data_IF_737110375681
#
_entry.id   IF_737110375681
#
_cell.length_a   1.000
_cell.length_b   1.000
_cell.length_c   1.000
_cell.angle_alpha   90.00
_cell.angle_beta   90.00
_cell.angle_gamma   90.00
#
_symmetry.space_group_name_H-M   'P 1'
#
loop_
_entity.id
_entity.type
_entity.pdbx_description
1 polymer ?
#
# COMPACT_ATOMS: atom_id res chain seq x y z
N UNK A 1 1.49 -4.22 -17.79
CA UNK A 1 2.12 -3.97 -19.52
C UNK A 1 3.28 -4.12 -19.43
N UNK A 2 4.13 -3.49 -18.12
CA UNK A 2 5.34 -3.59 -18.70
C UNK A 2 5.90 -5.43 -17.93
N UNK A 3 5.24 -5.53 -16.77
CA UNK A 3 5.38 -7.08 -16.47
C UNK A 3 4.88 -8.27 -17.97
N UNK A 4 4.34 -7.78 -18.94
CA UNK A 4 3.67 -8.63 -19.86
C UNK A 4 5.21 -8.11 -20.81
N UNK A 5 6.50 -7.52 -20.71
CA UNK A 5 7.46 -7.61 -21.71
C UNK A 5 7.05 -6.29 -22.52
N UNK A 6 6.33 -5.45 -22.55
CA UNK A 6 5.43 -4.56 -23.33
C UNK A 6 6.05 -2.90 -23.53
N UNK A 7 6.76 -2.83 -24.45
CA UNK A 7 6.88 -1.28 -24.30
C UNK A 7 6.08 -0.37 -23.85
N UNK A 8 6.21 0.23 -22.72
CA UNK A 8 4.97 0.86 -22.04
C UNK A 8 5.18 2.65 -21.66
N UNK A 9 4.26 3.10 -22.35
CA UNK A 9 4.33 5.01 -22.10
C UNK A 9 2.91 5.43 -21.21
N UNK A 10 2.82 6.14 -20.77
CA UNK A 10 2.27 6.77 -19.86
C UNK A 10 1.92 8.11 -20.91
N UNK A 11 0.74 8.63 -20.63
CA UNK A 11 0.90 10.14 -21.11
C UNK A 11 -0.42 10.37 -20.55
N UNK A 12 0.01 11.71 -20.02
CA UNK A 12 -0.50 12.68 -18.84
C UNK A 12 -0.91 14.22 -19.38
N UNK A 13 -1.62 14.88 -19.79
CA UNK A 13 -2.06 15.67 -19.92
C UNK A 13 -1.96 17.07 -18.91
N UNK A 14 -1.56 16.56 -17.76
CA UNK A 14 -0.98 17.66 -16.68
C UNK A 14 0.39 17.89 -16.80
N UNK A 15 1.19 18.77 -15.71
CA UNK A 15 2.72 18.87 -16.51
C UNK A 15 3.64 17.71 -15.54
N UNK A 16 2.98 17.19 -14.79
CA UNK A 16 3.58 16.02 -13.75
C UNK A 16 2.25 14.74 -13.45
N UNK A 17 2.47 13.42 -13.03
CA UNK A 17 1.79 12.37 -12.94
C UNK A 17 0.97 13.48 -11.18
N UNK A 18 -0.34 12.19 -11.15
CA UNK A 18 -0.75 12.43 -9.81
C UNK A 18 -1.42 13.93 -9.17
N UNK A 19 -1.33 14.79 -10.25
CA UNK A 19 -1.21 16.50 -10.26
C UNK A 19 -2.77 16.67 -9.17
N UNK A 20 -3.22 15.92 -9.06
CA UNK A 20 -4.29 16.17 -7.83
C UNK A 20 -3.83 15.79 -6.49
N UNK A 21 -3.07 15.12 -6.76
CA UNK A 21 -2.36 14.18 -4.90
C UNK A 21 -1.10 14.41 -4.79
N UNK A 22 -0.27 15.46 -5.44
CA UNK A 22 1.40 15.54 -5.79
C UNK A 22 1.76 17.00 -5.84
N UNK A 23 2.56 17.31 -5.13
CA UNK A 23 3.38 18.50 -5.72
C UNK A 23 4.53 18.45 -6.82
N UNK A 24 4.85 19.55 -7.16
CA UNK A 24 5.62 19.41 -8.22
C UNK A 24 7.16 18.69 -8.16
N UNK A 25 7.43 18.77 -6.93
CA UNK A 25 8.40 17.58 -6.43
C UNK A 25 8.20 16.66 -6.77
N UNK A 26 7.23 16.12 -5.86
CA UNK A 26 6.78 14.74 -6.06
C UNK A 26 6.16 14.04 -7.21
N UNK A 27 5.68 15.11 -7.98
CA UNK A 27 5.73 14.30 -9.21
C UNK A 27 6.56 14.07 -10.50
N UNK A 28 7.73 15.02 -9.99
CA UNK A 28 8.93 14.38 -10.51
C UNK A 28 9.56 13.32 -10.51
N UNK A 29 9.75 13.21 -9.05
CA UNK A 29 10.65 11.84 -8.19
C UNK A 29 9.44 11.00 -8.62
N UNK A 30 8.12 10.70 -8.67
CA UNK A 30 7.23 10.04 -9.24
C UNK A 30 7.89 9.22 -10.82
N UNK A 31 8.06 10.39 -11.78
CA UNK A 31 8.49 10.22 -13.09
C UNK A 31 9.94 9.39 -12.98
N UNK A 32 10.67 9.79 -12.51
CA UNK A 32 12.01 9.30 -12.18
C UNK A 32 12.06 8.03 -12.11
N UNK A 33 11.26 7.95 -10.97
CA UNK A 33 11.13 5.99 -10.67
C UNK A 33 10.22 5.06 -10.91
N UNK A 34 9.15 5.64 -12.19
CA UNK A 34 8.77 5.07 -12.82
C UNK A 34 9.13 4.93 -14.85
N UNK A 35 10.21 6.23 -14.88
CA UNK A 35 11.07 5.93 -15.99
C UNK A 35 12.52 5.04 -15.33
N UNK A 36 13.12 5.19 -14.46
CA UNK A 36 14.02 4.03 -14.29
C UNK A 36 13.51 2.29 -14.15
N UNK A 37 11.93 1.89 -14.01
CA UNK A 37 11.25 0.82 -14.47
C UNK A 37 11.02 0.51 -15.78
N UNK A 38 11.56 1.88 -16.63
CA UNK A 38 11.61 1.31 -18.29
C UNK A 38 10.32 1.67 -18.81
N UNK A 39 9.92 2.72 -17.68
CA UNK A 39 8.01 2.98 -18.64
C UNK A 39 8.39 4.52 -19.57
N UNK A 40 8.26 4.64 -20.38
CA UNK A 40 8.49 6.33 -21.07
C UNK A 40 7.11 7.16 -20.40
N UNK A 41 7.58 8.49 -19.71
CA UNK A 41 6.52 9.17 -19.51
C UNK A 41 6.28 10.60 -19.88
N UNK A 42 5.37 10.64 -20.47
CA UNK A 42 4.74 11.82 -21.40
C UNK A 42 4.21 12.72 -20.44
N UNK A 43 4.48 13.90 -19.77
CA UNK A 43 3.48 15.33 -19.38
C UNK A 43 3.19 16.47 -20.39
N UNK A 44 2.14 16.98 -19.83
CA UNK A 44 1.65 18.20 -20.90
C UNK A 44 1.48 17.85 -22.06
N UNK A 45 0.72 16.17 -22.17
CA UNK A 45 1.02 15.94 -23.38
C UNK A 45 -0.59 16.15 -23.75
N UNK A 46 -1.23 16.84 -24.68
CA UNK A 46 -2.67 16.81 -25.07
C UNK A 46 -3.22 16.03 -26.31
N UNK A 47 -3.37 14.82 -26.68
CA UNK A 47 -3.69 13.62 -27.56
C UNK A 47 -4.88 14.76 -28.75
N UNK A 48 -4.71 14.93 -29.96
CA UNK A 48 -5.96 15.56 -30.41
C UNK A 48 -6.58 14.50 -31.08
N UNK A 49 -5.99 13.43 -31.90
CA UNK A 49 -6.38 12.38 -32.79
C UNK A 49 -5.67 11.54 -32.50
N UNK A 50 -6.10 10.10 -32.88
CA UNK A 50 -5.76 8.68 -32.89
C UNK A 50 -6.34 8.41 -34.07
N UNK A 51 -5.41 8.01 -34.92
CA UNK A 51 -5.55 6.76 -36.33
C UNK A 51 -4.57 5.45 -36.34
N UNK A 52 -5.60 4.95 -37.21
CA UNK A 52 -5.44 3.78 -37.48
C UNK A 52 -4.18 3.50 -38.78
N UNK A 53 -3.03 4.18 -38.57
CA UNK A 53 -2.04 4.65 -39.81
C UNK A 53 -0.93 4.40 -38.41
N UNK A 54 -0.32 3.81 -38.99
CA UNK A 54 1.23 3.56 -38.35
C UNK A 54 2.10 2.42 -39.23
N UNK A 55 3.49 3.03 -39.29
CA UNK A 55 4.90 2.28 -40.01
C UNK A 55 5.68 1.32 -39.08
N UNK A 56 5.48 1.80 -38.18
CA UNK A 56 5.94 0.62 -37.13
C UNK A 56 5.01 0.04 -36.13
N UNK A 57 3.72 0.46 -36.19
CA UNK A 57 2.82 0.29 -35.27
C UNK A 57 1.22 0.14 -35.61
N UNK A 58 0.38 -0.35 -35.30
CA UNK A 58 -0.82 -0.12 -35.81
C UNK A 58 -1.93 0.80 -35.75
N UNK A 59 -1.26 1.90 -34.56
CA UNK A 59 -2.01 3.39 -34.68
C UNK A 59 -0.61 4.15 -34.35
N UNK A 60 -1.26 5.59 -35.05
CA UNK A 60 -0.47 6.83 -34.20
C UNK A 60 -1.44 7.58 -33.56
N UNK A 61 -1.11 8.65 -32.53
CA UNK A 61 -1.75 8.98 -31.82
C UNK A 61 -0.77 10.63 -32.01
N UNK A 62 -1.26 11.72 -32.32
CA UNK A 62 -0.95 13.15 -32.92
C UNK A 62 -1.55 13.71 -31.61
N UNK A 63 -0.48 14.57 -31.14
CA UNK A 63 -0.75 15.37 -30.00
C UNK A 63 -0.51 17.06 -30.27
N UNK A 64 -0.79 17.77 -29.69
CA UNK A 64 -1.55 18.92 -29.64
C UNK A 64 -0.19 20.04 -30.43
N UNK A 65 0.80 19.65 -29.77
CA UNK A 65 2.40 20.62 -30.08
C UNK A 65 2.98 19.78 -31.19
N UNK A 66 2.43 18.78 -32.40
CA UNK A 66 2.56 18.65 -33.59
C UNK A 66 3.41 17.03 -33.53
N UNK A 67 4.19 16.99 -31.99
CA UNK A 67 4.56 15.60 -32.03
C UNK A 67 3.78 14.26 -32.15
N UNK A 68 4.35 13.36 -32.42
CA UNK A 68 3.33 12.21 -32.61
C UNK A 68 4.07 10.81 -32.00
N UNK A 69 3.50 9.64 -31.62
CA UNK A 69 3.61 8.59 -30.86
C UNK A 69 2.87 7.37 -31.76
N UNK A 70 3.80 6.13 -32.27
CA UNK A 70 2.92 4.95 -32.52
C UNK A 70 2.75 3.98 -31.51
N UNK A 71 1.98 3.87 -31.42
CA UNK A 71 1.35 2.29 -30.58
C UNK A 71 0.14 1.63 -30.78
N UNK A 72 0.22 0.06 -30.65
CA UNK A 72 -0.34 -1.16 -31.25
C UNK A 72 -1.15 -0.90 -30.34
N UNK A 73 -1.64 -0.53 -29.18
CA UNK A 73 -2.71 -0.84 -27.95
C UNK A 73 -2.65 0.76 -27.02
N UNK A 74 -3.69 1.30 -27.24
CA UNK A 74 -4.20 2.09 -26.05
C UNK A 74 -5.07 1.52 -25.12
N UNK A 75 -4.54 1.80 -23.48
CA UNK A 75 -5.64 2.19 -22.72
C UNK A 75 -5.76 3.47 -22.33
N UNK A 76 -7.40 3.72 -21.93
CA UNK A 76 -7.94 4.91 -21.28
C UNK A 76 -8.34 4.89 -19.77
N UNK A 77 -7.52 5.66 -19.23
CA UNK A 77 -7.03 5.86 -17.61
C UNK A 77 -7.49 7.51 -17.49
N UNK A 78 -8.61 8.58 -18.08
CA UNK A 78 -8.38 9.67 -17.77
C UNK A 78 -9.91 10.20 -16.94
N UNK A 79 -9.88 9.47 -16.13
CA UNK A 79 -11.25 9.70 -15.15
C UNK A 79 -12.23 8.89 -15.57
N UNK A 80 -13.39 8.91 -14.82
CA UNK A 80 -14.83 8.21 -15.02
C UNK A 80 -16.24 9.58 -14.54
N UNK A 81 -17.03 9.26 -15.43
CA UNK A 81 -18.04 10.22 -15.33
C UNK A 81 -19.37 9.35 -14.38
N UNK A 82 -20.04 9.89 -13.36
CA UNK A 82 -21.08 9.28 -12.86
C UNK A 82 -21.94 8.94 -14.45
N UNK A 83 -23.00 7.75 -13.73
CA UNK A 83 -23.62 7.51 -14.85
C UNK A 83 -25.55 7.46 -14.59
N UNK A 84 -25.33 8.87 -14.26
CA UNK A 84 -26.77 9.69 -14.16
C UNK A 84 -28.10 9.27 -14.78
N UNK A 85 -27.43 8.98 -15.96
CA UNK A 85 -28.70 8.82 -17.69
C UNK A 85 -29.83 8.39 -17.01
N UNK A 86 -30.13 7.54 -16.38
CA UNK A 86 -31.42 6.68 -15.58
C UNK A 86 -32.19 7.92 -14.99
N UNK A 87 -31.22 8.64 -14.16
CA UNK A 87 -32.03 9.93 -13.11
C UNK A 87 -32.19 10.90 -13.92
N UNK A 88 -31.98 11.58 -14.66
CA UNK A 88 -32.40 12.25 -15.32
C UNK A 88 -33.62 12.09 -16.34
N UNK A 89 -33.56 11.11 -17.25
CA UNK A 89 -34.71 10.10 -17.34
C UNK A 89 -35.97 10.17 -16.82
N UNK A 90 -35.68 10.00 -15.48
CA UNK A 90 -36.62 9.67 -14.08
C UNK A 90 -37.60 11.38 -13.94
N UNK A 91 -36.63 12.29 -14.11
CA UNK A 91 -36.84 13.06 -13.16
C UNK A 91 -36.06 13.31 -12.27
N UNK A 92 -35.19 12.74 -11.82
CA UNK A 92 -34.47 13.06 -10.56
C UNK A 92 -33.76 13.86 -10.70
N UNK A 93 -33.44 15.38 -9.69
CA UNK A 93 -32.31 16.24 -9.97
C UNK A 93 -30.57 15.45 -10.07
N UNK A 94 -30.22 16.15 -10.98
CA UNK A 94 -28.79 16.04 -11.54
C UNK A 94 -27.35 16.99 -11.00
N UNK A 95 -26.29 16.88 -10.54
CA UNK A 95 -25.71 18.11 -10.19
C UNK A 95 -25.12 18.96 -11.45
N UNK A 96 -24.70 19.89 -11.67
CA UNK A 96 -24.34 20.78 -12.78
C UNK A 96 -23.15 19.75 -13.37
N UNK A 97 -21.88 19.00 -12.64
CA UNK A 97 -21.20 18.32 -13.09
C UNK A 97 -21.14 16.67 -13.66
N UNK A 98 -22.47 16.82 -13.71
CA UNK A 98 -23.09 15.28 -13.31
C UNK A 98 -23.49 14.48 -12.00
N UNK A 99 -24.06 13.42 -11.78
CA UNK A 99 -24.34 12.65 -10.76
C UNK A 99 -25.36 12.93 -10.64
N UNK A 100 -25.88 12.18 -9.81
CA UNK A 100 -27.36 11.44 -9.20
C UNK A 100 -27.32 12.65 -7.73
N UNK A 101 -28.10 13.97 -7.42
CA UNK A 101 -28.03 14.68 -6.52
C UNK A 101 -28.19 13.91 -4.90
N UNK A 102 -27.89 13.59 -4.38
CA UNK A 102 -28.44 13.46 -2.81
C UNK A 102 -27.90 14.40 -1.67
N UNK A 103 -28.56 13.53 -0.96
CA UNK A 103 -28.77 14.76 0.63
C UNK A 103 -27.66 14.12 1.38
N UNK A 104 -27.25 14.51 2.70
CA UNK A 104 -26.51 13.50 3.90
C UNK A 104 -26.99 12.15 4.28
N UNK A 105 -28.38 11.95 3.92
CA UNK A 105 -28.90 10.76 4.28
C UNK A 105 -28.90 9.67 2.86
N UNK A 106 -27.89 10.59 2.08
CA UNK A 106 -27.82 9.52 0.29
C UNK A 106 -29.15 9.12 -0.26
N UNK A 107 -30.46 10.04 0.13
CA UNK A 107 -31.78 10.05 -0.77
C UNK A 107 -31.72 10.72 -1.73
N UNK A 108 -32.59 10.57 -2.92
CA UNK A 108 -32.23 11.72 -3.90
C UNK A 108 -33.24 12.31 -3.92
N UNK A 109 -34.09 13.40 -5.22
CA UNK A 109 -34.82 14.31 -4.65
C UNK A 109 -36.41 13.65 -4.63
N UNK A 110 -35.86 12.65 -4.63
CA UNK A 110 -37.43 11.40 -4.53
C UNK A 110 -37.39 10.56 -3.59
N UNK A 111 -38.40 10.55 -2.55
CA UNK A 111 -37.49 10.65 -0.63
C UNK A 111 -37.44 8.95 -1.06
N UNK A 112 -37.79 7.78 -1.85
CA UNK A 112 -38.30 6.27 -1.95
C UNK A 112 -37.18 6.04 -2.32
N UNK A 113 -36.22 6.96 -3.50
CA UNK A 113 -35.21 6.55 -4.26
C UNK A 113 -33.76 6.93 -3.40
N UNK A 114 -32.26 6.07 -3.36
CA UNK A 114 -31.66 6.26 -2.76
C UNK A 114 -30.26 6.00 -4.21
N UNK A 115 -29.01 6.65 -4.20
CA UNK A 115 -28.15 7.47 -5.01
C UNK A 115 -26.46 6.90 -4.08
N UNK A 116 -25.79 5.50 -3.95
CA UNK A 116 -24.48 6.06 -3.21
C UNK A 116 -23.38 5.39 -3.99
N UNK A 117 -22.03 5.70 -3.92
CA UNK A 117 -20.93 5.37 -4.77
C UNK A 117 -20.75 6.59 -6.01
N UNK A 118 -19.98 5.84 -6.78
CA UNK A 118 -19.55 7.04 -7.73
C UNK A 118 -20.41 7.77 -8.36
N UNK A 119 -21.92 7.49 -8.91
CA UNK A 119 -23.21 7.80 -9.71
C UNK A 119 -23.59 8.85 -8.48
N UNK A 120 -23.34 9.12 -7.10
CA UNK A 120 -24.24 9.91 -6.38
C UNK A 120 -23.12 11.27 -6.29
N UNK A 121 -23.92 12.10 -6.43
CA UNK A 121 -23.35 13.85 -6.10
C UNK A 121 -24.15 14.51 -4.89
N UNK A 122 -22.92 14.37 -3.17
CA UNK A 122 -23.58 15.26 -2.48
C UNK A 122 -22.59 16.36 -2.58
N UNK A 123 -23.24 17.22 -2.42
CA UNK A 123 -23.10 18.90 -2.09
C UNK A 123 -22.27 19.19 -3.20
N UNK A 124 -22.69 18.51 -4.95
CA UNK A 124 -21.84 19.09 -5.97
C UNK A 124 -20.83 18.34 -6.46
N UNK A 125 -20.54 17.28 -5.33
CA UNK A 125 -19.27 16.39 -5.87
C UNK A 125 -19.51 14.65 -5.19
N UNK A 126 -18.80 14.01 -6.32
CA UNK A 126 -18.88 13.18 -6.93
C UNK A 126 -17.34 12.27 -6.38
N UNK A 127 -17.61 10.95 -5.91
CA UNK A 127 -16.30 10.60 -5.00
C UNK A 127 -15.79 9.40 -5.65
N UNK A 128 -14.96 9.74 -6.18
CA UNK A 128 -14.25 8.29 -7.31
C UNK A 128 -13.47 7.31 -6.42
N UNK A 129 -13.64 7.41 -5.24
CA UNK A 129 -12.86 5.96 -4.24
C UNK A 129 -13.98 5.23 -4.01
N UNK A 130 -13.55 4.19 -3.47
CA UNK A 130 -14.73 2.96 -2.89
C UNK A 130 -14.78 3.11 -1.69
N UNK A 131 -13.82 3.71 -0.87
CA UNK A 131 -14.67 4.22 0.91
C UNK A 131 -15.79 4.71 1.41
N UNK A 132 -15.41 6.20 0.21
CA UNK A 132 -16.96 6.81 0.23
C UNK A 132 -18.65 6.04 -0.31
N UNK A 133 -18.48 5.13 -0.95
CA UNK A 133 -19.20 4.49 -1.10
C UNK A 133 -19.82 3.54 -0.21
N UNK A 134 -18.56 2.91 0.41
CA UNK A 134 -19.00 2.41 1.83
C UNK A 134 -19.84 3.40 2.86
N UNK A 135 -19.43 4.28 2.53
CA UNK A 135 -20.13 5.03 3.77
C UNK A 135 -21.43 5.46 3.53
N UNK A 136 -21.55 5.86 2.43
CA UNK A 136 -22.87 6.28 1.91
C UNK A 136 -23.56 4.89 1.91
N UNK A 137 -22.92 3.71 1.43
CA UNK A 137 -24.29 2.03 1.47
C UNK A 137 -24.26 1.84 3.10
N UNK A 138 -23.39 2.82 4.17
CA UNK A 138 -24.03 2.09 5.33
C UNK A 138 -25.10 3.52 5.70
N UNK A 139 -24.77 4.68 5.32
CA UNK A 139 -25.29 5.87 5.82
C UNK A 139 -27.03 5.53 5.08
N UNK A 140 -27.16 5.20 3.76
CA UNK A 140 -27.99 4.74 3.25
C UNK A 140 -29.32 3.83 4.47
N UNK A 141 -28.40 2.81 4.57
CA UNK A 141 -28.73 1.80 5.25
C UNK A 141 -29.38 1.85 6.44
N UNK A 142 -28.69 2.82 7.48
CA UNK A 142 -28.81 3.70 8.52
C UNK A 142 -30.41 4.18 8.64
N UNK A 143 -30.46 4.78 7.56
CA UNK A 143 -31.46 5.97 7.13
C UNK A 143 -32.75 5.17 7.14
N UNK A 144 -32.65 3.96 6.45
CA UNK A 144 -33.51 2.81 6.28
C UNK A 144 -34.40 1.96 7.57
N UNK A 145 -33.14 2.16 8.62
CA UNK A 145 -33.15 1.42 9.66
C UNK A 145 -33.46 2.59 10.71
N UNK A 146 -33.76 3.40 10.48
CA UNK A 146 -34.07 4.72 11.59
C UNK A 146 -33.27 5.65 12.87
N UNK A 147 -31.53 4.71 12.03
CA UNK A 147 -30.47 5.37 13.01
C UNK A 147 -30.14 6.69 12.69
N UNK A 148 -29.58 7.58 13.37
CA UNK A 148 -28.83 8.72 13.13
C UNK A 148 -27.21 8.21 13.03
N UNK A 149 -27.63 8.87 10.93
CA UNK A 149 -25.90 8.75 10.49
C UNK A 149 -26.13 9.74 9.56
N UNK A 150 -24.85 10.38 8.93
CA UNK A 150 -25.41 11.37 7.99
C UNK A 150 -23.62 10.91 7.42
N UNK A 151 -23.62 11.31 5.92
CA UNK A 151 -22.79 11.59 4.96
C UNK A 151 -22.19 12.81 4.83
N UNK A 152 -20.84 13.32 5.78
CA UNK A 152 -20.89 14.47 5.77
C UNK A 152 -19.44 14.94 4.74
N UNK A 153 -19.65 14.02 3.68
CA UNK A 153 -18.26 14.07 2.69
C UNK A 153 -17.12 12.79 3.23
N UNK A 154 -16.04 12.80 2.19
CA UNK A 154 -15.16 11.99 2.52
C UNK A 154 -13.93 12.38 2.00
N UNK A 155 -12.64 12.42 2.96
CA UNK A 155 -11.17 12.27 2.88
C UNK A 155 -10.83 11.57 1.36
N UNK A 156 -9.76 12.53 0.56
CA UNK A 156 -9.42 12.63 -0.37
C UNK A 156 -8.41 11.39 -0.94
N UNK A 157 -7.35 11.57 0.65
CA UNK A 157 -6.22 10.90 0.79
C UNK A 157 -6.27 9.51 0.02
N UNK A 158 -4.84 9.34 -0.69
CA UNK A 158 -5.23 8.11 -1.74
C UNK A 158 -3.61 7.68 -1.28
N UNK A 159 -3.27 6.49 -0.99
CA UNK A 159 -2.14 5.96 -1.56
C UNK A 159 -1.99 4.89 -2.56
N UNK A 160 -1.26 4.90 -3.09
CA UNK A 160 -1.07 3.87 -4.88
C UNK A 160 0.09 3.17 -4.49
N UNK A 161 0.15 1.78 -4.86
CA UNK A 161 0.78 0.70 -4.87
C UNK A 161 1.14 0.42 -6.70
N UNK A 162 2.21 1.25 -6.71
CA UNK A 162 2.15 0.65 -8.19
C UNK A 162 3.69 -0.08 -8.21
N UNK A 163 4.02 -0.64 -9.13
CA UNK A 163 4.96 -1.74 -9.19
C UNK A 163 6.38 -0.77 -8.37
N UNK A 164 6.92 -1.69 -7.13
CA UNK A 164 8.13 -0.96 -6.78
C UNK A 164 7.96 0.44 -6.37
N UNK A 165 7.01 1.14 -6.71
CA UNK A 165 6.55 2.60 -6.13
C UNK A 165 5.60 2.84 -5.27
N UNK A 166 5.86 3.46 -4.18
CA UNK A 166 5.32 4.03 -2.82
C UNK A 166 4.88 5.34 -3.23
N UNK A 167 3.39 5.51 -2.98
CA UNK A 167 3.43 6.91 -3.44
C UNK A 167 2.24 7.27 -2.41
N UNK A 168 2.00 8.80 -1.25
CA UNK A 168 0.56 8.82 -1.36
C UNK A 168 0.99 10.84 -0.95
N UNK A 169 -0.81 10.73 -1.03
CA UNK A 169 -1.00 12.73 -1.12
C UNK A 169 -2.03 12.09 0.53
N UNK A 170 -2.11 13.37 1.25
CA UNK A 170 -2.97 13.38 2.38
C UNK A 170 -3.26 15.02 2.33
N UNK A 171 -4.85 15.02 2.55
CA UNK A 171 -5.44 16.07 2.94
C UNK A 171 -5.00 17.23 1.82
N UNK A 172 -4.58 18.62 2.24
CA UNK A 172 -4.12 19.99 1.50
C UNK A 172 -2.79 19.70 0.85
N UNK A 173 -2.64 18.23 -0.15
CA UNK A 173 -0.97 18.44 -0.46
C UNK A 173 -0.59 19.03 -1.76
N UNK A 174 -1.27 19.89 -1.77
CA UNK A 174 -0.92 21.29 -2.44
C UNK A 174 -0.75 22.63 -1.76
N UNK A 175 -0.87 22.30 -0.39
CA UNK A 175 -0.47 24.00 0.32
C UNK A 175 -1.96 24.88 0.03
N UNK A 176 -2.66 24.44 -0.31
CA UNK A 176 -3.46 25.81 -0.96
C UNK A 176 -4.26 26.25 0.39
N UNK A 177 -3.74 26.06 1.54
CA UNK A 177 -4.82 26.58 2.77
C UNK A 177 -3.52 28.45 2.94
N UNK A 178 -4.36 29.01 3.08
CA UNK A 178 -3.57 30.50 3.18
C UNK A 178 -3.01 30.83 4.33
N UNK A 179 -1.70 30.76 4.28
CA UNK A 179 -0.72 31.19 5.34
C UNK A 179 -0.08 29.82 6.08
N UNK A 180 -0.30 28.58 5.38
CA UNK A 180 0.50 27.28 5.30
C UNK A 180 1.50 27.58 5.24
N UNK A 181 2.37 26.42 6.22
CA UNK A 181 4.22 26.22 5.99
C UNK A 181 4.05 24.95 5.03
N UNK A 182 5.18 24.74 5.21
CA UNK A 182 5.76 23.37 4.35
C UNK A 182 6.93 22.86 5.15
N UNK A 183 6.92 21.77 5.33
CA UNK A 183 8.45 20.93 5.86
C UNK A 183 8.93 19.90 4.49
N UNK A 184 9.91 20.01 4.19
CA UNK A 184 10.47 19.22 3.14
C UNK A 184 11.65 18.30 3.18
N UNK A 185 11.63 17.07 2.90
CA UNK A 185 12.87 16.10 3.12
C UNK A 185 12.96 15.79 1.92
N UNK A 186 13.99 15.48 1.27
CA UNK A 186 14.40 15.42 -0.25
C UNK A 186 15.50 14.11 0.25
N UNK A 187 15.65 12.96 -0.19
CA UNK A 187 17.00 12.58 -0.44
C UNK A 187 17.02 11.62 -2.01
N UNK A 188 17.59 12.52 -2.67
CA UNK A 188 17.87 11.85 -4.45
C UNK A 188 18.16 10.46 -4.59
N UNK A 189 19.37 10.37 -3.80
CA UNK A 189 20.33 9.18 -3.29
C UNK A 189 19.25 7.86 -3.15
N UNK A 190 18.34 7.98 -2.49
CA UNK A 190 17.26 7.13 -2.24
C UNK A 190 15.84 7.22 -3.17
N UNK A 191 15.77 8.14 -3.71
CA UNK A 191 14.54 8.51 -4.56
C UNK A 191 13.17 8.50 -3.37
N UNK A 192 13.63 9.04 -2.49
CA UNK A 192 12.73 9.51 -1.38
C UNK A 192 12.36 11.22 -1.63
N UNK A 193 11.16 11.34 -1.76
CA UNK A 193 10.41 12.87 -1.07
C UNK A 193 9.15 12.60 -0.38
N UNK A 194 9.79 14.00 1.47
CA UNK A 194 8.42 13.57 1.77
C UNK A 194 8.09 15.45 2.27
N UNK A 195 6.86 15.85 2.15
CA UNK A 195 6.80 16.94 2.79
C UNK A 195 5.41 16.93 3.33
N UNK A 196 5.54 18.06 4.60
CA UNK A 196 4.33 18.00 5.49
C UNK A 196 4.09 19.40 4.92
N UNK A 197 2.20 20.00 4.74
CA UNK A 197 1.72 21.13 5.08
C UNK A 197 1.05 21.41 6.65
N UNK A 198 1.50 22.38 7.18
CA UNK A 198 1.09 22.51 8.90
C UNK A 198 0.43 24.07 8.80
N UNK A 199 -0.37 23.86 9.63
CA UNK A 199 -0.99 25.66 9.49
C UNK A 199 -0.06 26.33 9.92
N UNK A 200 -0.71 27.57 9.87
CA UNK A 200 0.04 28.83 9.99
C UNK A 200 1.14 29.30 11.69
N UNK A 201 0.27 28.76 12.78
CA UNK A 201 0.59 28.54 13.68
C UNK A 201 1.90 27.30 14.07
N UNK A 202 1.87 26.86 13.03
CA UNK A 202 2.67 24.72 12.97
C UNK A 202 2.07 23.66 14.07
N UNK A 203 0.28 24.07 14.52
CA UNK A 203 -0.04 23.08 15.35
C UNK A 203 -0.81 22.61 14.89
N UNK A 204 -1.11 22.18 13.43
CA UNK A 204 -2.07 21.27 12.61
C UNK A 204 -1.51 20.64 11.22
N UNK A 205 -2.00 19.14 11.25
CA UNK A 205 -1.00 18.93 9.87
C UNK A 205 -2.38 19.23 8.78
N UNK A 206 -2.11 19.50 7.82
CA UNK A 206 -3.36 20.23 6.90
C UNK A 206 -3.30 18.88 5.65
N UNK A 207 -2.16 18.86 5.61
CA UNK A 207 -1.54 17.94 4.22
C UNK A 207 0.08 17.50 4.36
N UNK A 208 0.17 15.93 3.49
CA UNK A 208 0.87 15.40 3.45
C UNK A 208 1.57 14.84 1.96
N UNK A 209 2.88 14.59 1.70
CA UNK A 209 3.01 14.20 0.33
C UNK A 209 4.63 13.16 0.77
N UNK A 210 3.94 11.83 0.14
CA UNK A 210 4.93 11.40 0.29
C UNK A 210 5.61 10.18 -0.80
N UNK A 211 6.55 9.90 -1.36
CA UNK A 211 7.66 9.38 -2.68
C UNK A 211 8.23 8.59 -2.31
N UNK A 212 8.43 7.60 -2.94
CA UNK A 212 9.88 6.37 -2.54
C UNK A 212 9.28 5.32 -1.31
N UNK A 213 9.15 6.20 -0.07
CA UNK A 213 9.08 5.77 1.14
C UNK A 213 8.03 6.50 1.89
N UNK A 214 6.82 5.19 2.04
CA UNK A 214 5.40 5.77 2.65
C UNK A 214 5.10 5.46 3.99
N UNK A 215 6.33 4.89 4.97
CA UNK A 215 6.21 4.27 5.80
C UNK A 215 5.40 4.90 6.82
N UNK A 216 5.65 6.54 7.00
CA UNK A 216 5.02 7.58 7.93
C UNK A 216 3.61 7.44 7.27
N UNK A 217 3.37 7.07 6.32
CA UNK A 217 1.97 7.53 5.72
C UNK A 217 0.28 7.20 6.87
N UNK A 218 0.43 6.28 7.42
CA UNK A 218 -0.55 6.21 8.25
C UNK A 218 -0.22 6.76 9.67
N UNK A 219 0.63 7.00 9.87
CA UNK A 219 0.72 8.05 10.96
C UNK A 219 -0.16 9.42 11.09
N UNK A 220 0.64 10.01 9.73
CA UNK A 220 -0.10 11.08 9.46
C UNK A 220 -1.02 11.38 9.09
N UNK A 221 -1.92 10.22 8.35
CA UNK A 221 -3.11 10.03 7.76
C UNK A 221 -3.96 10.48 9.49
N UNK A 222 -3.36 9.64 10.22
CA UNK A 222 -4.06 10.07 11.83
C UNK A 222 -4.16 11.29 12.48
N UNK A 223 -2.98 12.14 12.22
CA UNK A 223 -2.93 13.54 12.71
C UNK A 223 -4.04 14.20 11.80
N UNK A 224 -4.06 14.26 10.57
CA UNK A 224 -4.97 14.84 10.01
C UNK A 224 -6.26 14.36 9.78
N UNK A 225 -6.81 13.55 9.81
CA UNK A 225 -8.14 13.24 10.25
C UNK A 225 -8.95 13.42 11.38
N UNK A 226 -7.65 12.78 12.70
CA UNK A 226 -8.20 13.36 14.28
C UNK A 226 -7.61 14.67 14.46
N UNK A 227 -7.17 15.84 13.99
CA UNK A 227 -6.43 16.81 14.15
C UNK A 227 -5.94 17.01 15.13
N UNK A 228 -5.08 15.88 15.71
CA UNK A 228 -4.12 15.45 16.89
C UNK A 228 -3.00 16.94 16.28
N UNK A 229 -2.92 17.42 17.72
CA UNK A 229 -1.74 18.57 17.55
C UNK A 229 -0.45 18.01 17.14
N UNK A 230 0.40 18.65 16.65
CA UNK A 230 1.35 18.29 16.17
C UNK A 230 3.10 18.44 17.48
N UNK A 231 3.71 17.71 17.56
CA UNK A 231 5.05 18.04 18.31
C UNK A 231 5.86 19.35 18.23
N UNK A 232 6.84 19.82 18.93
CA UNK A 232 7.15 21.30 18.69
C UNK A 232 8.22 20.85 17.97
N UNK A 233 8.64 19.88 17.00
CA UNK A 233 9.39 19.92 15.91
C UNK A 233 8.93 18.90 14.85
N UNK A 234 7.51 19.62 13.92
CA UNK A 234 6.98 18.65 12.98
C UNK A 234 8.44 17.81 11.82
N UNK A 235 9.08 18.12 11.57
CA UNK A 235 10.13 18.10 10.63
C UNK A 235 10.30 16.51 11.06
N UNK A 236 10.43 16.26 12.14
CA UNK A 236 11.19 15.32 13.59
C UNK A 236 10.09 13.61 12.61
N UNK A 237 8.88 13.98 12.01
CA UNK A 237 7.75 13.03 11.84
C UNK A 237 8.27 12.02 10.29
N UNK A 238 9.12 13.47 8.92
CA UNK A 238 9.19 12.62 8.41
C UNK A 238 10.82 12.26 7.98
N UNK A 239 11.60 13.23 8.38
CA UNK A 239 13.38 13.00 8.84
C UNK A 239 13.46 11.43 9.17
N UNK A 240 14.43 10.56 8.53
CA UNK A 240 14.80 9.25 9.07
C UNK A 240 15.38 9.60 10.31
N UNK A 241 15.36 8.02 10.97
CA UNK A 241 15.37 7.79 12.15
C UNK A 241 17.46 7.76 12.10
N UNK A 242 18.22 9.22 12.43
CA UNK A 242 19.22 8.75 12.59
C UNK A 242 19.88 9.07 14.01
N UNK A 243 20.76 7.95 14.38
CA UNK A 243 21.27 8.33 15.78
C UNK A 243 20.57 7.67 17.12
N UNK A 244 19.62 6.93 16.89
CA UNK A 244 18.73 6.26 18.52
C UNK A 244 17.90 6.69 18.99
N UNK A 245 17.16 7.95 18.54
CA UNK A 245 15.97 8.76 18.74
C UNK A 245 14.62 8.05 17.85
N UNK A 246 13.72 6.75 18.35
CA UNK A 246 12.90 6.69 17.57
C UNK A 246 12.56 7.63 16.79
N UNK A 247 11.64 8.16 15.94
CA UNK A 247 10.75 8.54 15.14
C UNK A 247 9.24 8.75 16.04
N UNK A 248 8.86 9.91 16.68
CA UNK A 248 7.74 10.54 17.11
C UNK A 248 6.37 9.63 16.65
N UNK A 249 5.90 8.80 16.92
CA UNK A 249 5.02 7.87 16.99
C UNK A 249 3.47 8.73 17.81
N UNK A 250 2.47 8.82 16.94
CA UNK A 250 1.52 8.63 17.84
C UNK A 250 1.37 7.70 18.75
N UNK A 251 1.37 6.81 19.77
CA UNK A 251 1.03 5.98 20.31
C UNK A 251 -0.33 5.75 20.16
N UNK A 252 -0.60 4.42 19.84
CA UNK A 252 -2.40 4.01 19.50
C UNK A 252 -3.28 3.84 20.40
N UNK A 253 -2.52 4.05 21.50
CA UNK A 253 -3.48 4.66 22.86
C UNK A 253 -3.84 6.06 22.85
N UNK A 254 -3.64 7.09 21.47
CA UNK A 254 -4.10 8.87 21.99
C UNK A 254 -5.46 8.72 20.99
N UNK A 255 -5.80 7.60 20.09
CA UNK A 255 -6.46 7.39 19.50
C UNK A 255 -7.80 6.76 20.22
N UNK A 256 -8.97 7.66 19.50
CA UNK A 256 -10.45 7.02 20.37
C UNK A 256 -10.67 6.05 19.50
N UNK A 257 -11.80 5.50 19.90
CA UNK A 257 -12.26 3.97 19.36
C UNK A 257 -12.58 3.96 17.84
N UNK A 258 -13.02 5.50 17.75
CA UNK A 258 -13.97 5.69 16.52
C UNK A 258 -12.78 5.90 15.69
N UNK A 259 -11.66 5.84 16.11
CA UNK A 259 -10.37 6.34 14.71
C UNK A 259 -10.85 5.60 13.68
N UNK A 260 -10.73 5.90 12.47
CA UNK A 260 -11.05 4.89 11.01
C UNK A 260 -9.44 4.28 11.05
N UNK A 261 -9.31 3.43 10.89
CA UNK A 261 -7.64 2.63 11.12
C UNK A 261 -7.80 2.27 9.28
N UNK A 262 -8.36 1.11 8.74
CA UNK A 262 -8.97 0.98 7.94
C UNK A 262 -9.79 1.44 6.82
N UNK A 263 -9.16 2.32 5.56
CA UNK A 263 -10.36 2.97 4.82
C UNK A 263 -10.91 2.45 3.74
N UNK A 264 -10.43 1.23 3.25
CA UNK A 264 -10.60 0.62 2.28
C UNK A 264 -12.21 -0.52 2.78
N UNK A 265 -12.02 -1.11 3.87
CA UNK A 265 -13.22 -1.39 4.39
C UNK A 265 -13.95 -1.07 6.10
N UNK A 266 -13.63 0.51 5.76
CA UNK A 266 -14.48 1.28 6.73
C UNK A 266 -13.86 0.63 8.30
N UNK A 267 -12.47 -0.05 8.82
CA UNK A 267 -12.74 -0.63 10.23
C UNK A 267 -11.77 0.39 10.60
N UNK A 268 -12.45 0.74 11.93
CA UNK A 268 -12.55 1.67 13.32
C UNK A 268 -11.63 0.68 14.35
N UNK A 269 -10.75 1.64 15.24
CA UNK A 269 -9.90 0.65 15.84
C UNK A 269 -10.52 0.23 17.18
N UNK A 270 -11.66 0.65 17.22
CA UNK A 270 -12.90 -0.21 18.30
C UNK A 270 -13.36 -1.55 17.51
N UNK A 271 -13.49 -1.57 16.78
CA UNK A 271 -13.80 -2.60 15.64
C UNK A 271 -12.59 -3.68 16.16
N UNK A 272 -11.24 -3.46 15.66
CA UNK A 272 -10.25 -4.16 15.87
C UNK A 272 -10.40 -4.49 17.56
N UNK A 273 -10.39 -3.67 18.33
CA UNK A 273 -10.19 -4.44 19.58
C UNK A 273 -11.57 -4.85 20.12
N UNK A 274 -12.29 -4.91 19.32
CA UNK A 274 -13.95 -6.02 19.60
C UNK A 274 -13.19 -7.27 18.77
N UNK A 275 -12.75 -7.40 17.87
CA UNK A 275 -12.18 -9.02 17.40
C UNK A 275 -10.96 -9.49 18.16
N UNK A 276 -9.74 -8.37 18.70
CA UNK A 276 -9.12 -9.12 18.95
C UNK A 276 -9.64 -9.28 20.68
N UNK A 277 -10.54 -8.70 21.46
CA UNK A 277 -11.18 -9.24 22.38
C UNK A 277 -12.29 -10.50 22.34
N UNK A 278 -12.49 -10.96 21.10
CA UNK A 278 -13.21 -11.88 20.42
C UNK A 278 -11.77 -13.42 20.38
N UNK A 279 -10.66 -13.36 20.41
CA UNK A 279 -9.71 -14.23 20.29
C UNK A 279 -8.82 -13.64 19.11
N UNK A 280 -9.12 -12.74 18.45
CA UNK A 280 -7.85 -12.70 16.98
C UNK A 280 -6.80 -11.71 17.44
N UNK A 281 -5.85 -12.87 17.95
CA UNK A 281 -4.25 -12.41 18.38
C UNK A 281 -3.07 -12.00 17.32
N UNK A 282 -3.61 -12.25 15.93
CA UNK A 282 -2.74 -12.09 14.92
C UNK A 282 -3.07 -11.23 14.01
N UNK A 283 -2.17 -10.82 13.32
CA UNK A 283 -2.79 -9.86 12.22
C UNK A 283 -3.52 -10.63 11.49
N UNK A 284 -3.00 -12.10 11.21
CA UNK A 284 -3.49 -12.74 9.52
C UNK A 284 -5.04 -12.80 10.66
N UNK A 285 -5.42 -13.08 11.71
CA UNK A 285 -6.83 -13.40 12.25
C UNK A 285 -7.85 -11.95 12.02
N UNK A 286 -7.38 -11.23 12.08
CA UNK A 286 -7.64 -9.62 11.87
C UNK A 286 -8.10 -9.77 10.93
N UNK A 287 -7.07 -9.81 10.00
CA UNK A 287 -7.30 -9.66 8.58
C UNK A 287 -8.71 -10.34 8.07
N UNK A 288 -8.79 -11.99 8.56
CA UNK A 288 -9.87 -12.62 8.29
C UNK A 288 -11.20 -12.09 8.77
N UNK A 289 -10.76 -11.79 10.07
CA UNK A 289 -11.79 -11.01 10.90
C UNK A 289 -12.83 -10.03 10.31
N UNK A 290 -12.17 -8.78 10.08
CA UNK A 290 -12.46 -7.47 9.93
C UNK A 290 -12.24 -6.74 8.40
N UNK A 291 -11.40 -7.66 7.19
CA UNK A 291 -10.55 -7.31 6.72
C UNK A 291 -9.73 -6.28 6.12
N UNK A 292 -9.43 -5.76 7.41
CA UNK A 292 -7.95 -4.41 7.47
C UNK A 292 -6.77 -5.15 7.27
N UNK A 293 -6.80 -4.43 5.73
CA UNK A 293 -4.84 -4.43 5.45
C UNK A 293 -5.27 -5.39 4.12
N UNK A 294 -6.50 -6.06 3.65
CA UNK A 294 -6.89 -7.27 2.11
C UNK A 294 -7.01 -6.30 1.51
N UNK A 295 -7.30 -4.94 1.24
CA UNK A 295 -7.59 -4.20 0.09
C UNK A 295 -6.24 -3.07 -0.31
N UNK A 296 -5.88 -1.92 0.18
CA UNK A 296 -4.43 -1.56 -0.40
C UNK A 296 -3.51 -1.54 0.79
N UNK A 297 -3.70 -2.76 1.59
CA UNK A 297 -2.76 -2.78 2.34
C UNK A 297 -1.63 -1.53 3.74
N UNK A 298 -2.50 -0.56 2.68
CA UNK A 298 -1.20 0.93 3.97
C UNK A 298 -2.26 0.88 5.65
N UNK A 299 -3.09 0.32 5.89
CA UNK A 299 -3.32 0.03 7.77
C UNK A 299 -2.66 -0.64 7.99
N UNK A 300 -1.50 -2.03 7.60
CA UNK A 300 -1.21 -3.23 8.33
C UNK A 300 -0.42 -2.18 9.69
N UNK A 301 0.93 -1.47 9.31
CA UNK A 301 1.43 -1.29 10.50
C UNK A 301 0.97 -0.60 10.98
N UNK A 302 -0.11 -0.12 11.09
CA UNK A 302 -1.51 0.64 12.51
C UNK A 302 -1.85 -0.62 12.99
N UNK A 303 -2.60 -0.98 11.88
CA UNK A 303 -3.32 -2.41 12.61
C UNK A 303 -2.25 -3.08 13.55
N UNK A 304 -1.44 -3.33 13.04
CA UNK A 304 -0.13 -3.94 14.13
C UNK A 304 0.20 -3.91 15.28
N UNK A 305 0.24 -2.06 15.44
CA UNK A 305 0.66 -1.34 16.22
C UNK A 305 -0.74 -1.65 17.94
N UNK A 306 -2.22 -1.64 16.84
CA UNK A 306 -3.36 -1.47 17.82
C UNK A 306 -3.40 -2.78 18.15
N UNK A 307 -3.36 -3.86 17.64
CA UNK A 307 -3.22 -5.44 17.99
C UNK A 307 -1.93 -5.57 19.41
N UNK A 308 -0.71 -5.41 19.10
CA UNK A 308 0.39 -5.39 20.27
C UNK A 308 0.15 -4.42 20.96
N UNK A 309 -0.51 -3.18 21.31
CA UNK A 309 -0.91 -2.36 22.10
C UNK A 309 -2.20 -3.05 23.40
N UNK A 310 -3.07 -3.56 22.45
CA UNK A 310 -4.19 -4.24 22.92
C UNK A 310 -3.67 -5.59 23.70
N UNK A 311 -2.94 -6.78 23.26
CA UNK A 311 -2.67 -7.86 23.53
C UNK A 311 -1.44 -6.86 25.20
N UNK A 312 -0.90 -6.60 24.89
CA UNK A 312 -0.18 -5.60 26.07
C UNK A 312 -0.82 -5.31 27.19
N UNK A 313 -2.34 -4.73 27.02
CA UNK A 313 -3.47 -4.31 28.01
C UNK A 313 -3.94 -5.51 28.47
N UNK A 314 -3.78 -6.42 27.98
CA UNK A 314 -4.68 -8.00 28.40
C UNK A 314 -3.20 -8.80 28.79
N UNK A 315 -2.05 -8.34 29.42
CA UNK A 315 -1.11 -9.07 29.69
C UNK A 315 -0.87 -10.03 28.71
N UNK A 316 -1.10 -9.89 27.83
CA UNK A 316 -0.56 -11.23 26.56
C UNK A 316 0.75 -10.75 26.29
N UNK A 317 1.65 -10.62 26.79
CA UNK A 317 3.46 -10.75 25.92
C UNK A 317 3.62 -11.13 24.65
N UNK A 318 3.50 -10.10 24.16
CA UNK A 318 3.70 -10.04 22.42
C UNK A 318 5.33 -10.66 21.89
N UNK A 319 5.53 -11.98 22.69
CA UNK A 319 6.75 -12.44 22.10
C UNK A 319 6.88 -12.44 20.83
N UNK A 320 8.25 -11.93 20.45
CA UNK A 320 8.82 -12.13 19.08
C UNK A 320 9.68 -13.78 19.19
N UNK A 321 9.69 -14.56 19.79
CA UNK A 321 10.10 -15.67 20.06
C UNK A 321 9.68 -16.57 18.21
N UNK A 322 10.68 -16.70 17.97
CA UNK A 322 10.33 -17.98 16.73
C UNK A 322 9.47 -19.32 16.89
N UNK A 323 9.72 -19.31 17.78
CA UNK A 323 8.51 -20.48 18.51
C UNK A 323 9.04 -21.13 19.59
N UNK A 324 8.44 -22.21 20.60
CA UNK A 324 9.20 -22.71 21.44
C UNK A 324 10.47 -23.11 21.97
N UNK A 325 10.91 -23.77 20.55
CA UNK A 325 12.26 -23.38 20.69
C UNK A 325 13.58 -22.84 20.57
N UNK A 326 13.06 -21.65 19.64
CA UNK A 326 14.07 -20.60 20.20
C UNK A 326 13.05 -19.16 20.99
N UNK A 327 13.94 -18.45 21.80
CA UNK A 327 14.07 -17.42 21.90
C UNK A 327 14.10 -15.81 21.58
N UNK A 328 13.96 -15.82 20.23
CA UNK A 328 14.89 -15.28 19.28
C UNK A 328 13.71 -14.89 18.11
N UNK A 329 14.02 -13.72 17.79
CA UNK A 329 12.96 -13.52 16.35
C UNK A 329 13.92 -14.15 15.28
N UNK A 330 13.36 -14.19 14.04
CA UNK A 330 13.83 -14.42 12.83
C UNK A 330 15.48 -13.53 12.40
N UNK A 331 15.33 -12.44 12.57
CA UNK A 331 15.99 -11.42 12.97
C UNK A 331 17.38 -11.86 13.63
N UNK A 332 17.13 -12.16 14.73
CA UNK A 332 18.26 -12.45 15.83
C UNK A 332 18.90 -13.17 15.52
N UNK A 333 18.27 -14.20 15.36
CA UNK A 333 18.67 -16.05 14.75
C UNK A 333 19.60 -15.53 13.65
N UNK A 334 19.42 -14.73 12.37
CA UNK A 334 20.32 -14.52 11.47
C UNK A 334 21.67 -13.86 11.97
N UNK A 335 21.48 -12.92 12.81
CA UNK A 335 22.81 -12.02 13.50
C UNK A 335 23.48 -13.17 14.57
N UNK A 336 22.88 -13.89 15.26
CA UNK A 336 23.68 -14.92 15.93
C UNK A 336 24.52 -15.97 15.47
N UNK A 337 23.81 -16.38 14.06
CA UNK A 337 24.19 -17.50 12.89
C UNK A 337 25.70 -16.49 12.16
N UNK A 338 25.64 -15.37 11.93
CA UNK A 338 26.63 -14.45 11.39
C UNK A 338 27.47 -14.16 12.21
N UNK A 339 27.43 -13.73 13.65
CA UNK A 339 28.82 -13.40 14.66
C UNK A 339 28.90 -14.38 15.15
N UNK A 340 29.00 -15.69 15.10
CA UNK A 340 29.13 -17.12 16.12
C UNK A 340 29.91 -17.67 14.81
N UNK A 341 29.61 -17.60 13.41
CA UNK A 341 29.73 -18.46 12.50
C UNK A 341 29.07 -20.05 12.24
N UNK A 342 27.71 -20.19 12.72
CA UNK A 342 27.19 -21.05 13.16
C UNK A 342 26.79 -21.81 11.96
N UNK A 343 27.06 -23.37 11.74
CA UNK A 343 26.55 -23.49 10.18
C UNK A 343 25.84 -24.61 10.02
N UNK A 344 25.40 -25.36 11.34
CA UNK A 344 24.26 -26.53 11.44
C UNK A 344 23.36 -26.15 12.31
N UNK A 345 21.82 -26.53 11.94
CA UNK A 345 20.72 -26.91 13.48
C UNK A 345 20.85 -27.14 14.40
N UNK A 346 21.88 -28.21 14.61
CA UNK A 346 22.21 -29.16 15.57
C UNK A 346 22.93 -27.50 16.56
N UNK A 347 23.94 -27.07 16.04
CA UNK A 347 24.51 -26.33 16.57
C UNK A 347 24.24 -24.95 16.90
N UNK A 348 23.29 -24.46 16.40
CA UNK A 348 22.16 -23.20 16.68
C UNK A 348 21.27 -23.71 18.26
N UNK A 349 20.68 -24.71 17.62
CA UNK A 349 19.84 -25.37 18.78
C UNK A 349 20.64 -25.84 19.76
N UNK A 350 21.73 -26.24 19.95
CA UNK A 350 22.57 -26.11 21.31
C UNK A 350 22.80 -25.15 22.20
N UNK A 351 23.16 -24.18 21.25
CA UNK A 351 23.64 -22.63 21.91
C UNK A 351 22.82 -21.93 22.39
N UNK A 352 21.66 -21.75 21.33
CA UNK A 352 20.57 -20.50 21.04
C UNK A 352 19.29 -21.28 21.68
N UNK A 353 18.89 -22.19 21.59
CA UNK A 353 17.78 -23.14 21.59
C UNK A 353 17.53 -24.13 22.37
N UNK A 354 16.14 -24.84 22.73
CA UNK A 354 16.06 -26.42 23.09
C UNK A 354 15.21 -27.09 22.87
N UNK A 355 14.96 -28.18 23.08
CA UNK A 355 14.68 -29.38 22.22
C UNK A 355 14.76 -30.00 21.25
N UNK A 356 13.97 -30.16 19.99
CA UNK A 356 14.16 -31.09 18.95
C UNK A 356 14.23 -30.22 17.17
N UNK A 357 13.50 -29.05 17.63
CA UNK A 357 13.28 -28.09 16.68
C UNK A 357 11.91 -29.02 15.53
N UNK A 358 11.00 -27.59 15.22
CA UNK A 358 9.37 -27.95 14.85
C UNK A 358 9.40 -27.53 13.30
N UNK A 359 8.37 -27.91 12.76
CA UNK A 359 8.21 -27.19 11.25
C UNK A 359 8.09 -26.50 10.76
N UNK A 360 8.18 -24.86 12.09
CA UNK A 360 8.29 -23.67 12.08
C UNK A 360 9.89 -23.41 12.27
N UNK A 361 10.71 -23.60 12.92
CA UNK A 361 12.28 -23.61 13.32
C UNK A 361 13.17 -24.10 12.63
N UNK A 362 12.79 -25.04 11.71
CA UNK A 362 13.55 -25.93 10.46
C UNK A 362 13.62 -25.47 9.89
N UNK A 363 12.57 -25.49 8.82
CA UNK A 363 12.77 -24.28 7.83
C UNK A 363 13.08 -22.80 7.47
N UNK A 364 12.54 -22.06 8.74
CA UNK A 364 13.68 -21.31 8.87
C UNK A 364 14.77 -21.09 9.14
N UNK A 365 15.62 -21.90 9.80
CA UNK A 365 16.79 -21.81 10.25
C UNK A 365 17.74 -22.62 8.92
N UNK A 366 17.02 -23.39 8.30
CA UNK A 366 17.60 -23.91 6.99
C UNK A 366 17.46 -22.52 5.83
N UNK A 367 16.85 -21.46 5.66
CA UNK A 367 16.58 -20.71 5.20
C UNK A 367 17.94 -19.48 5.86
N UNK A 368 17.78 -19.66 7.10
CA UNK A 368 18.97 -18.39 7.07
C UNK A 368 20.36 -19.22 6.87
N UNK A 369 20.39 -20.48 7.15
CA UNK A 369 21.95 -21.33 6.72
C UNK A 369 22.47 -20.83 5.43
N UNK A 370 21.24 -20.91 4.67
CA UNK A 370 21.21 -21.10 3.27
C UNK A 370 21.74 -19.52 3.13
N UNK A 371 21.07 -18.39 3.57
CA UNK A 371 21.36 -16.86 3.11
C UNK A 371 22.93 -16.50 3.52
N UNK A 372 23.74 -17.04 4.61
CA UNK A 372 24.29 -17.20 5.83
C UNK A 372 25.77 -17.45 4.77
N UNK A 373 25.60 -18.93 4.54
CA UNK A 373 26.74 -19.43 3.79
C UNK A 373 26.47 -20.28 2.34
N UNK A 374 25.56 -20.23 1.63
CA UNK A 374 25.05 -20.62 0.48
C UNK A 374 25.18 -22.08 -0.02
N UNK A 375 25.10 -22.79 1.37
CA UNK A 375 25.59 -23.96 0.90
C UNK A 375 24.28 -25.06 0.18
N UNK A 376 25.04 -25.97 -0.45
CA UNK A 376 23.64 -27.01 -1.31
C UNK A 376 23.18 -27.45 -0.21
N UNK A 377 21.71 -27.23 -0.58
CA UNK A 377 20.22 -27.89 0.50
C UNK A 377 19.99 -28.90 0.93
N UNK A 378 20.79 -29.65 -0.32
CA UNK A 378 20.29 -31.27 -0.16
C UNK A 378 21.60 -32.24 0.08
N UNK A 379 22.61 -31.36 0.85
CA UNK A 379 23.64 -31.97 2.16
C UNK A 379 22.62 -32.52 3.27
N UNK A 380 23.52 -33.66 3.07
CA UNK A 380 22.45 -34.54 4.47
C UNK A 380 22.39 -33.60 5.90
N UNK A 381 23.18 -32.87 6.13
CA UNK A 381 22.90 -32.41 7.18
C UNK A 381 21.69 -30.15 6.82
N UNK A 382 21.68 -30.64 5.97
CA UNK A 382 20.65 -29.02 5.82
C UNK A 382 19.08 -29.92 4.79
N UNK A 383 19.30 -30.73 4.43
CA UNK A 383 17.99 -31.81 3.93
C UNK A 383 16.74 -32.04 4.87
N UNK A 384 17.35 -32.05 6.15
CA UNK A 384 16.05 -32.37 6.95
C UNK A 384 15.28 -31.58 7.62
N UNK A 385 16.06 -30.09 7.23
CA UNK A 385 15.74 -28.83 7.08
C UNK A 385 14.82 -27.84 6.40
N UNK A 386 14.96 -28.56 5.28
CA UNK A 386 13.68 -28.27 4.14
C UNK A 386 12.66 -28.60 4.33
N UNK A 387 11.53 -27.93 3.85
CA UNK A 387 9.91 -28.43 3.46
C UNK A 387 9.85 -29.07 2.21
N UNK A 388 9.04 -29.64 1.86
CA UNK A 388 8.53 -30.59 0.66
C UNK A 388 9.26 -29.97 -0.84
N UNK A 389 8.83 -28.40 -0.64
CA UNK A 389 9.54 -28.12 -2.25
C UNK A 389 11.00 -27.51 -2.25
N UNK A 390 11.51 -27.22 -1.12
CA UNK A 390 12.75 -27.24 -1.06
C UNK A 390 13.71 -28.77 -1.31
N UNK A 391 13.11 -29.59 -0.68
CA UNK A 391 13.94 -31.30 -0.94
C UNK A 391 13.61 -31.74 -2.32
N UNK A 392 12.43 -31.25 -2.72
CA UNK A 392 12.45 -31.60 -3.84
C UNK A 392 12.96 -30.55 -5.17
N UNK A 393 13.92 -29.52 -4.88
CA UNK A 393 13.74 -28.11 -5.34
C UNK A 393 12.77 -28.23 -6.99
N UNK A 394 11.47 -28.37 -6.26
CA UNK A 394 10.02 -28.26 -7.41
C UNK A 394 9.23 -27.74 -6.36
N UNK A 395 8.54 -27.09 -6.81
CA UNK A 395 7.06 -26.02 -6.05
C UNK A 395 6.16 -27.44 -6.71
N UNK A 396 5.46 -27.88 -6.02
CA UNK A 396 3.75 -28.14 -6.10
C UNK A 396 3.10 -26.70 -6.36
N UNK A 397 2.24 -27.59 -7.66
CA UNK A 397 0.85 -26.62 -8.25
C UNK A 397 -0.43 -27.06 -7.75
N UNK A 398 -1.54 -26.75 -7.30
CA UNK A 398 -2.76 -27.03 -7.51
C UNK A 398 -3.37 -28.24 -7.98
N UNK A 399 -2.96 -28.09 -9.06
CA UNK A 399 -3.20 -29.28 -10.25
C UNK A 399 -2.84 -30.48 -9.79
N UNK A 400 -1.58 -30.61 -8.62
CA UNK A 400 -0.53 -32.12 -9.05
C UNK A 400 0.60 -32.19 -10.07
N UNK A 401 0.75 -30.95 -10.65
CA UNK A 401 1.72 -30.79 -11.07
C UNK A 401 2.93 -30.09 -10.31
N UNK A 402 4.37 -30.29 -10.91
CA UNK A 402 5.56 -29.67 -10.58
C UNK A 402 6.30 -28.82 -11.30
N UNK A 403 6.54 -27.25 -10.49
CA UNK A 403 7.38 -26.34 -11.08
C UNK A 403 8.70 -26.87 -10.86
N UNK A 404 9.82 -27.22 -11.20
CA UNK A 404 11.12 -26.80 -11.50
C UNK A 404 11.75 -25.70 -11.34
N UNK A 405 12.12 -25.34 -10.32
CA UNK A 405 12.77 -23.53 -10.57
C UNK A 405 14.51 -23.84 -10.29
N UNK A 406 14.80 -23.28 -10.89
CA UNK A 406 16.26 -23.20 -10.98
C UNK A 406 16.58 -22.61 -9.88
N UNK A 407 17.30 -22.72 -8.97
CA UNK A 407 18.10 -21.65 -7.56
C UNK A 407 18.81 -21.13 -8.24
N UNK A 408 18.58 -19.68 -7.88
CA UNK A 408 19.71 -18.78 -7.57
C UNK A 408 19.82 -18.13 -6.66
N UNK A 409 20.86 -18.37 -5.90
CA UNK A 409 20.71 -17.84 -4.50
C UNK A 409 21.35 -16.40 -4.31
N UNK A 410 20.41 -16.13 -3.55
CA UNK A 410 20.35 -13.85 -3.37
C UNK A 410 20.12 -13.71 -4.69
N UNK A 411 18.99 -14.31 -5.56
CA UNK A 411 18.68 -14.07 -6.97
C UNK A 411 19.69 -13.48 -7.81
N UNK A 412 21.07 -13.88 -7.15
CA UNK A 412 22.20 -13.95 -8.33
C UNK A 412 22.45 -15.14 -9.29
N UNK A 413 23.05 -15.20 -10.45
CA UNK A 413 23.19 -15.86 -11.00
C UNK A 413 24.03 -15.84 -12.32
N UNK A 414 25.15 -16.48 -12.75
CA UNK A 414 26.11 -15.96 -13.79
C UNK A 414 25.20 -16.38 -14.94
N UNK A 415 25.98 -15.63 -15.80
CA UNK A 415 26.12 -15.63 -16.96
C UNK A 415 25.86 -17.56 -17.92
N UNK A 416 27.17 -18.08 -17.67
CA UNK A 416 27.31 -19.59 -17.77
C UNK A 416 25.74 -20.71 -17.00
N UNK A 417 25.34 -20.11 -16.07
CA UNK A 417 24.51 -20.31 -15.16
C UNK A 417 22.98 -20.13 -15.72
N UNK A 418 22.88 -18.83 -16.07
CA UNK A 418 22.01 -18.91 -16.87
C UNK A 418 21.39 -19.66 -18.56
N UNK A 419 22.86 -19.97 -19.29
CA UNK A 419 23.20 -20.69 -20.14
C UNK A 419 23.00 -22.16 -20.31
N UNK A 420 23.03 -22.32 -19.19
CA UNK A 420 23.27 -23.91 -18.34
C UNK A 420 21.78 -24.14 -18.22
N UNK A 421 20.68 -23.24 -17.44
CA UNK A 421 19.27 -23.13 -17.51
C UNK A 421 18.48 -23.07 -18.65
N UNK A 422 18.72 -22.33 -19.76
CA UNK A 422 18.33 -22.19 -21.15
C UNK A 422 18.91 -24.03 -21.72
N UNK A 423 19.57 -24.40 -21.06
CA UNK A 423 19.99 -25.98 -22.03
C UNK A 423 18.89 -26.93 -21.28
N UNK A 424 19.06 -27.11 -19.73
CA UNK A 424 17.87 -28.23 -19.47
C UNK A 424 16.91 -27.76 -19.22
N UNK A 425 15.99 -26.54 -19.87
CA UNK A 425 14.53 -25.96 -19.99
C UNK A 425 14.50 -26.64 -21.20
N UNK A 426 13.45 -27.48 -21.54
CA UNK A 426 12.85 -28.28 -22.60
C UNK A 426 12.29 -27.07 -23.33
#
# INVERSE_FOLDING_TARGET
>A
MKNLGVETHVIEFAPMLMAEQLDQMGGEQLRRKIESMGVKVHTSKNTKEIVQQGTEARKTMHFADGSELQVDFIVFSTGIRPRDKLATQCGLAVAQRGGIMVNDSCQTSDPDIYAIGECASWNNRVYGLVAPGYKMAQVAVDHLLGSENSFTGADLSAKLKLLGVDVGGIGDAHGRTPGARSYVYLDESKEVYKRLIVSADNKTLLGAVLVGDTSDYGNLLQLVLNAIELPENPDSLILPAHAGSGKPSIGVDKLPDSAQICSCFDVSKGDLIAAINKGCHTVAALKAETKAGTGCGGCIPLVTQVLNAELAKQGIEVNNNLCEHFAYSRQELFHLIRVEGIKTFDELLEKHGQGYGCEVCKPTVGSLLASCWNEYILKPQHTPLQDSNDNFLANIQKDGTYSVIPRSAGGEITPEGLVAVGRIAP
#
